data_IF_094744093541
#
_entry.id   IF_094744093541
#
_cell.length_a   1.000
_cell.length_b   1.000
_cell.length_c   1.000
_cell.angle_alpha   90.00
_cell.angle_beta   90.00
_cell.angle_gamma   90.00
#
_symmetry.space_group_name_H-M   'P 1'
#
loop_
_entity.id
_entity.type
_entity.pdbx_description
1 polymer ?
#
# COMPACT_ATOMS: atom_id res chain seq x y z
N UNK A 1 -61.13 -68.50 21.11
CA UNK A 1 -60.09 -68.44 22.03
C UNK A 1 -58.81 -68.77 21.37
N UNK A 2 -57.56 -67.71 22.31
CA UNK A 2 -57.71 -66.36 21.58
C UNK A 2 -57.67 -65.94 20.15
N UNK A 3 -57.34 -65.01 19.44
CA UNK A 3 -57.01 -63.25 19.86
C UNK A 3 -55.61 -62.93 20.27
N UNK A 4 -54.44 -62.50 19.02
CA UNK A 4 -53.76 -60.99 19.11
C UNK A 4 -52.74 -61.08 17.99
N UNK A 5 -53.25 -60.07 17.22
CA UNK A 5 -52.51 -59.07 17.01
C UNK A 5 -51.01 -59.35 16.55
N UNK A 6 -50.39 -58.66 15.52
CA UNK A 6 -50.14 -57.70 15.10
C UNK A 6 -49.36 -57.41 13.93
N UNK A 7 -49.18 -57.16 13.00
CA UNK A 7 -49.85 -55.37 12.10
C UNK A 7 -49.78 -55.36 10.90
N UNK A 8 -49.88 -54.12 9.74
CA UNK A 8 -49.83 -53.93 9.05
C UNK A 8 -48.96 -52.35 8.97
N UNK A 9 -48.56 -52.29 7.02
CA UNK A 9 -47.73 -51.10 6.24
C UNK A 9 -48.31 -51.18 4.73
N UNK A 10 -49.02 -50.53 4.03
CA UNK A 10 -49.30 -50.20 3.27
C UNK A 10 -48.33 -49.64 2.12
N UNK A 11 -47.80 -49.68 1.16
CA UNK A 11 -46.89 -48.91 0.51
C UNK A 11 -47.84 -48.52 -0.82
N UNK A 12 -48.03 -47.10 -0.85
CA UNK A 12 -48.38 -46.41 -1.95
C UNK A 12 -47.73 -46.13 -2.83
N UNK A 13 -47.75 -46.09 -4.15
CA UNK A 13 -46.42 -45.75 -5.34
C UNK A 13 -46.88 -44.41 -5.34
N UNK A 14 -45.96 -43.79 -5.70
CA UNK A 14 -46.23 -41.97 -5.79
C UNK A 14 -46.55 -41.40 -7.38
N UNK A 15 -47.35 -40.58 -7.92
CA UNK A 15 -47.21 -40.46 -9.35
C UNK A 15 -46.19 -39.76 -10.06
N UNK A 16 -46.20 -40.21 -11.44
CA UNK A 16 -45.37 -39.79 -12.18
C UNK A 16 -45.11 -38.01 -12.37
N UNK A 17 -44.24 -37.40 -12.23
CA UNK A 17 -44.08 -35.45 -12.71
C UNK A 17 -44.65 -35.48 -13.64
N UNK A 18 -45.60 -34.36 -13.51
CA UNK A 18 -45.86 -33.31 -14.63
C UNK A 18 -45.15 -32.39 -15.77
N UNK A 19 -45.71 -32.70 -17.42
CA UNK A 19 -44.44 -32.34 -18.48
C UNK A 19 -44.19 -30.66 -18.11
N UNK A 20 -43.07 -30.49 -18.45
CA UNK A 20 -42.46 -28.96 -18.84
C UNK A 20 -43.21 -28.29 -19.58
N UNK A 21 -44.17 -27.75 -19.34
CA UNK A 21 -44.23 -26.40 -20.49
C UNK A 21 -43.67 -25.19 -19.56
N UNK A 22 -42.73 -24.41 -20.48
CA UNK A 22 -41.54 -23.61 -20.39
C UNK A 22 -42.15 -22.27 -20.70
N UNK A 23 -42.92 -21.44 -19.83
CA UNK A 23 -42.46 -19.78 -19.67
C UNK A 23 -42.66 -19.16 -19.00
N UNK A 24 -41.38 -18.90 -18.34
CA UNK A 24 -41.02 -17.62 -17.46
C UNK A 24 -39.71 -17.67 -17.76
N UNK A 25 -39.57 -16.33 -17.98
CA UNK A 25 -38.31 -15.51 -18.70
C UNK A 25 -37.96 -15.11 -17.32
N UNK A 26 -37.11 -15.85 -16.27
CA UNK A 26 -36.63 -15.16 -14.54
C UNK A 26 -35.81 -14.32 -15.29
N UNK A 27 -36.11 -12.90 -14.73
CA UNK A 27 -35.11 -12.09 -14.50
C UNK A 27 -34.01 -12.13 -14.34
N UNK A 28 -33.29 -12.07 -15.46
CA UNK A 28 -31.97 -12.32 -15.08
C UNK A 28 -30.93 -11.06 -14.80
N UNK A 29 -30.75 -10.99 -13.56
CA UNK A 29 -30.12 -10.11 -12.65
C UNK A 29 -28.79 -10.31 -13.04
N UNK A 30 -27.88 -9.68 -14.12
CA UNK A 30 -26.89 -9.32 -14.84
C UNK A 30 -26.12 -8.50 -13.33
N UNK A 31 -25.75 -8.97 -12.59
CA UNK A 31 -24.97 -8.17 -11.16
C UNK A 31 -23.74 -7.94 -11.87
N UNK A 32 -23.61 -6.93 -12.26
CA UNK A 32 -22.72 -5.95 -12.79
C UNK A 32 -21.31 -5.77 -12.15
N UNK A 33 -20.45 -6.73 -11.90
CA UNK A 33 -19.37 -6.27 -10.97
C UNK A 33 -18.47 -5.45 -11.19
N UNK A 34 -19.00 -4.04 -10.32
CA UNK A 34 -17.80 -3.30 -11.22
C UNK A 34 -16.40 -3.26 -10.87
N UNK A 35 -15.71 -3.06 -12.05
CA UNK A 35 -14.08 -3.51 -12.17
C UNK A 35 -13.54 -3.21 -10.81
N UNK A 36 -12.71 -3.81 -10.49
CA UNK A 36 -12.27 -3.67 -8.81
C UNK A 36 -11.46 -2.58 -9.21
N UNK A 37 -11.50 -1.79 -8.09
CA UNK A 37 -10.91 -0.28 -7.75
C UNK A 37 -9.67 -0.72 -7.78
N UNK A 38 -8.25 -0.70 -8.42
CA UNK A 38 -7.10 -0.94 -8.29
C UNK A 38 -6.44 -0.74 -6.58
N UNK A 39 -5.62 -1.85 -5.93
CA UNK A 39 -5.03 -1.64 -4.96
C UNK A 39 -4.14 -0.43 -5.06
N UNK A 40 -4.38 0.59 -4.02
CA UNK A 40 -3.39 1.89 -3.55
C UNK A 40 -2.31 1.14 -3.57
N UNK A 41 -2.16 0.53 -2.41
CA UNK A 41 -1.16 -0.08 -2.25
C UNK A 41 0.11 -0.68 -3.40
N UNK A 42 -0.62 -1.76 -4.40
CA UNK A 42 0.37 -2.18 -5.47
C UNK A 42 0.56 -0.98 -6.48
N UNK A 43 -0.59 0.38 -6.49
CA UNK A 43 -0.09 1.16 -7.71
C UNK A 43 1.10 1.92 -6.64
N UNK A 44 1.30 2.49 -5.46
CA UNK A 44 2.48 2.55 -4.06
C UNK A 44 3.42 1.45 -4.77
N UNK A 45 3.46 0.24 -4.50
CA UNK A 45 4.24 -0.81 -4.76
C UNK A 45 4.48 -0.28 -6.23
N UNK A 46 4.55 -0.89 -7.32
CA UNK A 46 4.62 0.11 -8.61
C UNK A 46 5.47 0.90 -9.17
N UNK A 47 5.01 1.67 -8.32
CA UNK A 47 5.30 3.26 -8.66
C UNK A 47 6.63 3.55 -7.90
N UNK A 48 6.46 3.89 -6.86
CA UNK A 48 7.52 3.71 -5.91
C UNK A 48 8.50 2.87 -5.45
N UNK A 49 8.04 1.30 -4.96
CA UNK A 49 9.14 1.10 -3.78
C UNK A 49 9.50 -0.07 -5.06
N UNK A 50 9.32 -0.80 -6.21
CA UNK A 50 9.91 -1.60 -6.97
C UNK A 50 10.49 -1.41 -8.10
N UNK A 51 10.22 -0.12 -8.14
CA UNK A 51 10.47 1.28 -9.29
C UNK A 51 11.72 1.49 -8.88
N UNK A 52 11.94 1.74 -8.04
CA UNK A 52 13.45 2.50 -6.61
C UNK A 52 14.42 1.54 -6.66
N UNK A 53 13.75 0.09 -6.33
CA UNK A 53 14.57 -0.88 -5.60
C UNK A 53 14.90 -1.78 -7.31
N UNK A 54 14.30 -1.68 -7.89
CA UNK A 54 14.94 -2.27 -9.49
C UNK A 54 15.74 -1.31 -10.43
N UNK A 55 15.36 0.09 -10.56
CA UNK A 55 15.83 0.88 -11.75
C UNK A 55 16.35 2.26 -10.96
N UNK A 56 16.76 2.48 -9.59
CA UNK A 56 17.72 3.48 -9.19
C UNK A 56 16.49 4.47 -9.00
N UNK A 57 15.12 4.31 -9.31
CA UNK A 57 14.23 5.59 -9.54
C UNK A 57 12.59 5.56 -9.79
N UNK A 58 12.28 6.07 -8.93
CA UNK A 58 10.41 6.00 -9.28
C UNK A 58 10.41 6.02 -10.49
N UNK A 59 8.97 5.43 -11.10
CA UNK A 59 8.47 5.33 -12.58
C UNK A 59 7.40 6.78 -12.33
N UNK A 60 7.92 7.29 -12.89
CA UNK A 60 7.10 8.08 -13.39
C UNK A 60 5.85 8.00 -14.88
N UNK A 61 4.60 8.22 -14.50
CA UNK A 61 3.36 7.63 -15.45
C UNK A 61 2.47 8.39 -16.52
N UNK A 62 3.83 9.26 -16.97
CA UNK A 62 3.60 10.13 -17.79
C UNK A 62 2.91 9.18 -19.30
N UNK A 63 3.28 8.55 -19.62
CA UNK A 63 2.72 7.31 -20.73
C UNK A 63 0.81 6.93 -20.20
N UNK A 64 0.93 6.57 -18.96
CA UNK A 64 -0.43 6.38 -18.28
C UNK A 64 -1.87 7.38 -18.47
N UNK A 65 -2.97 7.43 -19.47
CA UNK A 65 -3.65 8.16 -19.81
C UNK A 65 -4.54 8.88 -18.30
N UNK A 66 -4.66 7.77 -17.48
CA UNK A 66 -4.92 8.22 -16.08
C UNK A 66 -4.52 9.01 -15.18
N UNK A 67 -3.17 9.12 -15.17
CA UNK A 67 -2.21 9.64 -14.98
C UNK A 67 -2.30 11.58 -15.20
N UNK A 68 -2.63 12.48 -14.62
CA UNK A 68 -1.49 13.87 -15.17
C UNK A 68 -1.14 14.37 -14.44
N UNK A 69 0.26 14.94 -14.61
CA UNK A 69 1.21 16.22 -14.37
C UNK A 69 -0.05 16.70 -13.07
N UNK A 70 0.83 17.84 -12.52
CA UNK A 70 -0.20 18.69 -11.60
C UNK A 70 0.94 19.64 -11.19
N UNK A 71 1.05 21.14 -11.71
CA UNK A 71 1.83 21.48 -10.84
C UNK A 71 1.40 22.49 -9.69
N UNK A 72 2.32 22.20 -9.34
CA UNK A 72 2.28 23.23 -7.37
C UNK A 72 3.47 22.08 -6.27
N UNK A 73 3.24 22.71 -5.21
CA UNK A 73 3.89 22.39 -3.79
C UNK A 73 2.50 21.17 -3.57
N UNK A 74 3.21 20.18 -2.90
CA UNK A 74 2.05 19.19 -2.10
C UNK A 74 1.04 19.93 -1.15
N UNK A 75 0.04 19.56 -0.84
CA UNK A 75 -0.70 20.18 0.52
C UNK A 75 -0.38 19.01 1.61
N UNK A 76 0.51 18.40 1.72
CA UNK A 76 0.67 17.59 2.98
C UNK A 76 2.20 17.80 3.37
N UNK A 77 3.03 18.57 2.70
CA UNK A 77 3.99 19.64 2.99
C UNK A 77 5.52 18.25 3.20
N UNK A 78 5.46 17.50 2.29
CA UNK A 78 6.97 16.98 2.19
C UNK A 78 7.67 17.50 1.19
N UNK A 79 8.74 18.05 1.99
CA UNK A 79 9.63 19.34 1.07
C UNK A 79 10.46 18.90 0.10
N UNK A 80 10.15 19.47 -1.30
CA UNK A 80 11.35 20.32 -1.76
C UNK A 80 10.76 20.77 -2.91
N UNK A 81 11.16 21.82 -3.34
CA UNK A 81 11.06 22.58 -4.26
C UNK A 81 11.60 22.53 -5.38
N UNK A 82 10.82 21.53 -6.21
CA UNK A 82 11.50 20.62 -7.41
C UNK A 82 10.74 19.48 -7.84
N UNK A 83 10.08 18.53 -6.90
CA UNK A 83 9.16 17.36 -7.41
C UNK A 83 8.39 17.27 -8.07
N UNK A 84 8.21 16.77 -8.75
CA UNK A 84 7.62 16.16 -9.83
C UNK A 84 6.10 15.96 -9.49
N UNK A 85 4.69 15.88 -9.35
CA UNK A 85 3.74 15.42 -8.80
C UNK A 85 2.32 15.25 -10.35
N UNK A 86 2.07 13.78 -9.85
CA UNK A 86 0.84 13.42 -10.59
C UNK A 86 -0.14 13.26 -9.91
N UNK A 87 -1.09 13.07 -10.82
CA UNK A 87 -2.49 12.96 -10.12
C UNK A 87 -3.32 12.08 -10.94
N UNK A 88 -4.36 11.09 -10.51
CA UNK A 88 -5.39 10.72 -10.90
C UNK A 88 -6.58 10.45 -9.96
N UNK A 89 -7.86 10.64 -10.67
CA UNK A 89 -8.97 10.62 -9.64
C UNK A 89 -9.83 8.67 -10.62
N UNK A 90 -10.49 8.83 -9.55
CA UNK A 90 -11.27 7.25 -9.60
C UNK A 90 -12.55 7.12 -8.63
N UNK A 91 -13.30 7.53 -9.40
CA UNK A 91 -14.45 8.25 -8.71
C UNK A 91 -14.25 9.08 -7.16
N UNK A 92 -14.66 9.07 -6.45
CA UNK A 92 -14.58 9.63 -5.34
C UNK A 92 -12.82 9.51 -4.44
N UNK A 93 -11.85 8.57 -5.12
CA UNK A 93 -10.59 8.28 -4.66
C UNK A 93 -9.93 9.10 -5.69
N UNK A 94 -9.25 10.46 -4.65
CA UNK A 94 -8.10 11.02 -5.17
C UNK A 94 -6.85 10.49 -5.29
N UNK A 95 -5.98 10.29 -5.69
CA UNK A 95 -4.52 9.64 -6.07
C UNK A 95 -3.57 10.86 -6.35
N UNK A 96 -2.56 11.79 -5.57
CA UNK A 96 -1.37 12.35 -5.85
C UNK A 96 -0.24 11.61 -5.39
N UNK A 97 0.56 11.54 -6.91
CA UNK A 97 1.66 10.76 -6.73
C UNK A 97 2.65 11.88 -6.30
N UNK A 98 3.67 12.14 -5.96
CA UNK A 98 5.03 12.66 -5.70
C UNK A 98 5.93 12.07 -5.78
N UNK A 99 6.98 12.65 -7.01
CA UNK A 99 8.36 12.25 -7.36
C UNK A 99 9.36 13.59 -6.74
N UNK A 100 10.94 12.74 -5.95
CA UNK A 100 11.78 13.72 -5.76
C UNK A 100 12.90 12.96 -5.59
N UNK A 101 13.52 13.67 -6.51
CA UNK A 101 14.93 12.75 -6.97
C UNK A 101 16.11 13.53 -7.13
N UNK A 102 17.11 13.73 -6.50
CA UNK A 102 18.40 14.22 -6.10
C UNK A 102 19.79 14.05 -5.42
N UNK A 103 20.67 15.13 -5.39
CA UNK A 103 21.48 15.04 -4.18
C UNK A 103 21.15 14.86 -2.75
N UNK A 104 21.34 14.23 -2.40
CA UNK A 104 21.10 14.43 -0.52
C UNK A 104 21.76 15.92 0.32
N UNK A 105 20.93 15.98 0.64
CA UNK A 105 21.64 18.20 0.93
C UNK A 105 22.53 18.14 1.81
N UNK A 106 23.00 16.87 2.50
CA UNK A 106 23.65 16.80 4.27
C UNK A 106 25.09 16.40 3.86
N UNK A 107 25.11 15.21 2.86
CA UNK A 107 26.30 14.26 2.62
C UNK A 107 26.69 14.27 1.10
N UNK A 108 26.12 15.21 0.39
CA UNK A 108 26.29 15.05 -1.36
C UNK A 108 27.16 14.07 -1.81
N UNK A 109 26.99 12.43 -1.53
CA UNK A 109 27.78 11.24 -1.78
C UNK A 109 26.36 10.54 -1.61
N UNK A 110 25.65 10.68 -1.89
CA UNK A 110 24.72 9.57 -1.65
C UNK A 110 23.01 10.59 -2.56
N UNK A 111 22.49 9.67 -3.33
CA UNK A 111 21.54 10.32 -4.22
C UNK A 111 19.51 9.85 -3.17
N UNK A 112 18.99 10.92 -3.17
CA UNK A 112 18.05 10.79 -2.37
C UNK A 112 16.88 10.39 -3.38
N UNK A 113 15.76 9.12 -3.34
CA UNK A 113 14.63 9.62 -4.05
C UNK A 113 13.59 9.15 -3.22
N UNK A 114 12.78 10.41 -3.28
CA UNK A 114 11.62 10.31 -2.23
C UNK A 114 10.41 10.32 -3.08
N UNK A 115 9.39 8.83 -2.87
CA UNK A 115 8.30 8.78 -4.00
C UNK A 115 7.07 8.49 -2.86
N UNK A 116 6.34 9.59 -2.82
CA UNK A 116 4.82 9.51 -2.38
C UNK A 116 4.02 9.22 -2.53
N UNK A 117 3.12 8.25 -2.38
CA UNK A 117 1.20 8.39 -2.73
C UNK A 117 0.35 8.68 -1.58
N UNK A 118 -0.51 10.02 -2.03
CA UNK A 118 -1.36 10.56 -1.17
C UNK A 118 -2.56 9.79 -1.65
N UNK A 119 -3.92 9.58 -0.70
CA UNK A 119 -5.25 8.84 -0.93
C UNK A 119 -6.00 9.89 -0.10
N UNK A 120 -7.31 10.32 -1.05
CA UNK A 120 -8.03 11.60 -0.58
C UNK A 120 -9.36 10.90 -1.08
N UNK A 121 -9.79 10.36 -0.12
CA UNK A 121 -11.46 9.74 -0.01
C UNK A 121 -11.80 8.51 0.17
N UNK A 122 -12.66 7.35 -0.01
CA UNK A 122 -12.56 6.19 0.60
C UNK A 122 -11.35 5.00 0.03
N UNK A 123 -11.32 4.50 0.59
CA UNK A 123 -9.88 3.31 0.68
C UNK A 123 -9.99 2.39 1.91
N UNK A 124 -8.89 1.54 1.79
CA UNK A 124 -9.15 0.09 2.91
C UNK A 124 -7.46 0.79 3.31
N UNK A 125 -7.92 1.61 4.29
CA UNK A 125 -6.00 1.71 5.04
C UNK A 125 -5.39 0.42 5.80
N UNK A 126 -6.24 -0.74 5.91
CA UNK A 126 -5.89 -2.46 6.59
C UNK A 126 -5.01 -2.67 5.64
N UNK A 127 -5.65 -2.60 4.14
CA UNK A 127 -4.84 -3.09 3.50
C UNK A 127 -3.74 -2.53 3.08
N UNK A 128 -3.16 -0.89 3.27
CA UNK A 128 -2.07 0.02 3.28
C UNK A 128 -1.23 -1.06 4.25
N UNK A 129 -1.36 -1.11 5.38
CA UNK A 129 -0.79 -1.24 6.45
C UNK A 129 -0.57 -2.99 6.17
N UNK A 130 -1.28 -3.79 5.92
CA UNK A 130 -0.76 -5.08 5.80
C UNK A 130 0.21 -4.93 4.22
N UNK A 131 -0.06 -4.73 3.02
CA UNK A 131 0.87 -4.18 2.45
C UNK A 131 2.06 -4.17 2.52
N UNK A 132 2.18 -3.22 2.69
CA UNK A 132 3.63 -2.34 3.66
C UNK A 132 4.23 -3.90 4.18
N UNK A 133 3.55 -3.70 5.26
CA UNK A 133 4.05 -5.12 6.32
C UNK A 133 4.38 -6.31 5.74
N UNK A 134 3.91 -6.53 4.47
CA UNK A 134 4.48 -7.82 3.57
C UNK A 134 5.52 -7.41 2.69
N UNK A 135 5.15 -6.77 1.93
CA UNK A 135 6.24 -5.85 1.12
C UNK A 135 7.75 -5.64 1.74
N UNK A 136 7.67 -4.94 2.94
CA UNK A 136 8.53 -4.97 4.35
C UNK A 136 9.01 -5.84 5.10
N UNK A 137 8.20 -7.05 4.87
CA UNK A 137 8.35 -8.31 5.67
C UNK A 137 8.79 -7.54 7.44
N UNK A 138 7.84 -7.26 7.80
CA UNK A 138 8.14 -6.70 9.43
C UNK A 138 6.87 -6.20 9.13
N UNK A 139 6.45 -5.68 10.64
CA UNK A 139 5.62 -5.07 11.37
C UNK A 139 6.01 -3.54 11.35
N UNK A 140 4.89 -2.71 11.42
CA UNK A 140 5.54 -1.08 11.59
C UNK A 140 5.17 -0.58 12.79
N UNK A 141 6.62 0.48 13.30
CA UNK A 141 6.84 0.56 14.37
C UNK A 141 5.60 2.20 15.20
N UNK A 142 5.41 2.64 16.06
CA UNK A 142 4.66 3.95 15.71
C UNK A 142 5.65 4.53 16.61
N UNK A 143 6.90 4.58 16.86
CA UNK A 143 8.17 4.61 18.05
C UNK A 143 8.84 5.63 17.16
N UNK A 144 9.46 6.64 17.28
CA UNK A 144 10.83 7.72 16.82
C UNK A 144 11.71 7.34 17.69
N UNK A 145 12.79 6.69 17.22
CA UNK A 145 14.09 7.32 17.90
C UNK A 145 15.20 8.01 17.14
N UNK A 146 15.43 8.95 17.83
CA UNK A 146 16.78 9.74 17.39
C UNK A 146 16.55 10.25 15.77
N UNK A 147 15.70 10.76 15.76
CA UNK A 147 16.13 12.08 14.59
C UNK A 147 15.23 13.04 14.95
N UNK A 148 15.60 14.48 15.32
CA UNK A 148 14.86 15.89 15.08
C UNK A 148 13.94 15.87 13.80
N UNK A 149 13.08 15.52 14.08
CA UNK A 149 12.03 15.26 13.25
C UNK A 149 12.14 15.62 11.52
N UNK A 150 12.77 14.47 10.94
CA UNK A 150 12.32 14.88 9.83
C UNK A 150 11.21 14.91 9.02
N UNK A 151 10.28 14.25 9.87
CA UNK A 151 8.89 13.89 9.90
C UNK A 151 8.35 14.33 11.13
N UNK A 152 7.89 15.33 11.29
CA UNK A 152 7.19 16.15 12.60
C UNK A 152 5.57 14.86 13.00
N UNK A 153 4.92 14.66 13.94
CA UNK A 153 3.92 14.14 14.43
C UNK A 153 2.70 14.76 14.33
N UNK A 154 2.01 14.17 12.76
CA UNK A 154 0.70 14.92 13.10
C UNK A 154 -0.51 14.63 13.61
N UNK A 155 -0.60 16.10 14.63
CA UNK A 155 -1.63 15.71 15.59
C UNK A 155 -3.26 15.11 15.14
N UNK A 156 -3.29 14.00 15.52
CA UNK A 156 -4.77 13.26 14.96
C UNK A 156 -4.91 12.36 13.67
N UNK A 157 -3.33 12.18 13.44
CA UNK A 157 -3.17 10.73 12.43
C UNK A 157 -2.49 9.78 13.08
N UNK A 158 -2.76 8.61 12.40
CA UNK A 158 -1.90 7.57 12.82
C UNK A 158 -0.55 7.65 12.36
N UNK A 159 0.16 7.12 12.26
CA UNK A 159 1.80 6.93 11.84
C UNK A 159 2.42 5.63 12.24
N UNK A 160 2.62 4.77 10.80
CA UNK A 160 3.42 3.76 11.06
C UNK A 160 4.97 3.63 10.28
N UNK A 161 5.84 3.92 10.77
CA UNK A 161 7.12 3.54 10.00
C UNK A 161 7.59 2.07 9.76
N UNK A 162 8.46 1.63 8.87
CA UNK A 162 9.79 0.92 8.96
C UNK A 162 10.61 1.22 8.03
N UNK A 163 11.81 -0.12 8.21
CA UNK A 163 13.44 0.35 7.76
C UNK A 163 13.70 -1.17 7.37
N UNK A 164 14.72 -0.92 6.17
CA UNK A 164 14.86 -1.63 5.12
C UNK A 164 16.19 -1.34 4.83
N UNK A 165 17.09 -2.43 4.79
CA UNK A 165 18.74 -2.39 4.40
C UNK A 165 19.06 -3.56 3.10
N UNK A 166 18.12 -2.82 2.23
CA UNK A 166 19.04 -3.80 1.12
C UNK A 166 20.34 -4.31 0.45
N UNK A 167 21.06 -4.96 0.39
CA UNK A 167 22.03 -5.11 -0.47
C UNK A 167 21.99 -4.69 -1.89
N UNK A 168 23.18 -3.99 -2.31
CA UNK A 168 22.88 -3.40 -3.70
C UNK A 168 22.79 -4.14 -4.19
N UNK A 169 22.29 -4.30 -6.02
CA UNK A 169 22.13 -5.22 -6.84
C UNK A 169 21.35 -6.85 -6.46
N UNK A 170 20.87 -6.81 -5.07
CA UNK A 170 20.40 -7.83 -5.04
C UNK A 170 18.70 -7.86 -4.26
N UNK A 171 17.92 -8.89 -5.26
CA UNK A 171 16.88 -8.90 -5.04
C UNK A 171 16.44 -9.95 -4.00
N UNK A 172 16.51 -10.54 -3.07
CA UNK A 172 16.67 -10.74 -1.27
C UNK A 172 17.82 -9.91 -0.37
N UNK A 173 17.01 -9.51 0.77
CA UNK A 173 17.36 -8.53 1.73
C UNK A 173 16.30 -8.95 2.74
N UNK A 174 16.40 -8.12 4.16
CA UNK A 174 16.16 -8.46 5.57
C UNK A 174 15.34 -6.93 5.46
N UNK A 175 14.19 -7.14 5.85
CA UNK A 175 14.00 -5.93 7.33
C UNK A 175 14.45 -5.71 8.60
N UNK A 176 14.62 -4.96 8.76
CA UNK A 176 14.55 -4.62 10.06
C UNK A 176 13.55 -4.41 11.04
N UNK A 177 12.64 -5.77 11.46
CA UNK A 177 11.72 -5.66 11.96
C UNK A 177 12.15 -5.82 13.79
N UNK A 178 11.65 -5.01 14.47
CA UNK A 178 12.05 -5.32 15.81
C UNK A 178 11.19 -6.36 16.65
N UNK A 179 12.39 -7.53 16.47
CA UNK A 179 11.74 -8.69 17.29
C UNK A 179 11.89 -8.08 18.79
N UNK A 180 10.96 -8.68 19.85
CA UNK A 180 10.02 -8.03 21.11
C UNK A 180 11.58 -7.43 21.94
N UNK A 181 11.63 -6.38 23.00
CA UNK A 181 12.50 -6.09 23.84
C UNK A 181 13.34 -4.88 23.32
N UNK A 182 12.82 -3.65 23.62
CA UNK A 182 13.61 -2.39 23.84
C UNK A 182 14.93 -2.07 22.25
N UNK A 183 14.11 -1.86 21.18
CA UNK A 183 14.68 -1.27 20.22
C UNK A 183 13.41 -0.82 19.24
N UNK A 184 12.78 -0.47 19.71
CA UNK A 184 11.12 0.30 19.12
C UNK A 184 11.63 1.57 18.31
N UNK A 185 12.46 1.35 17.31
CA UNK A 185 12.78 2.40 16.42
C UNK A 185 13.06 2.10 15.11
N UNK A 186 13.52 3.04 14.17
CA UNK A 186 14.10 3.06 13.22
C UNK A 186 15.67 2.99 12.93
N UNK A 187 16.02 2.83 11.98
CA UNK A 187 17.54 2.39 12.20
C UNK A 187 18.58 2.90 10.96
N UNK A 188 18.86 4.80 11.51
CA UNK A 188 19.29 6.19 10.94
C UNK A 188 20.88 5.35 10.48
N UNK A 189 21.04 5.97 9.18
CA UNK A 189 21.84 5.42 8.99
C UNK A 189 23.09 6.66 8.22
N UNK A 190 23.93 7.81 9.19
CA UNK A 190 24.69 8.67 8.64
C UNK A 190 26.16 8.73 8.14
N UNK A 191 26.56 7.54 7.69
CA UNK A 191 27.62 6.88 7.16
C UNK A 191 27.77 6.48 5.72
N UNK A 192 28.55 7.61 5.11
CA UNK A 192 28.97 7.39 3.69
C UNK A 192 29.77 5.84 2.85
N UNK A 193 30.54 5.38 3.94
CA UNK A 193 30.59 3.95 3.62
C UNK A 193 29.95 3.01 3.44
N UNK A 194 28.74 2.85 4.44
CA UNK A 194 28.14 2.01 4.32
C UNK A 194 26.87 2.07 3.28
N UNK A 195 26.93 3.23 2.31
CA UNK A 195 26.32 3.08 1.03
C UNK A 195 26.62 2.58 -0.12
N UNK A 196 28.15 2.08 0.22
CA UNK A 196 29.37 1.71 -0.67
C UNK A 196 28.67 0.14 -1.01
N UNK A 197 28.28 -0.58 -0.10
CA UNK A 197 27.83 -2.04 -0.25
C UNK A 197 25.95 -2.27 -0.06
N UNK A 198 25.71 -1.29 0.68
CA UNK A 198 23.93 -1.35 1.07
C UNK A 198 23.52 0.13 0.85
N UNK A 199 21.79 0.19 0.81
CA UNK A 199 20.86 0.99 0.29
C UNK A 199 20.45 1.14 1.04
N UNK A 200 19.52 2.52 2.36
CA UNK A 200 19.02 2.44 2.94
C UNK A 200 17.00 2.88 2.42
N UNK A 201 16.31 2.08 3.17
CA UNK A 201 15.23 2.47 3.00
C UNK A 201 14.32 2.43 3.89
N UNK A 202 13.49 4.06 4.35
CA UNK A 202 12.71 4.34 4.83
C UNK A 202 11.03 4.06 4.34
N UNK A 203 10.27 3.88 4.57
CA UNK A 203 9.03 4.13 4.70
C UNK A 203 7.55 3.97 5.74
N UNK A 204 6.94 5.01 5.22
CA UNK A 204 6.08 5.52 6.52
C UNK A 204 4.94 5.83 5.31
N UNK A 205 3.67 5.10 6.65
CA UNK A 205 2.54 5.25 6.37
C UNK A 205 1.78 6.22 7.38
N UNK A 206 1.33 7.38 6.81
CA UNK A 206 0.25 8.23 8.08
C UNK A 206 -1.18 8.28 7.27
N UNK A 207 -2.07 7.95 8.26
CA UNK A 207 -3.45 8.20 8.12
C UNK A 207 -4.58 9.01 8.98
N UNK A 208 -5.68 9.36 8.54
CA UNK A 208 -6.78 10.23 9.21
C UNK A 208 -7.78 9.59 8.93
N UNK A 209 -8.54 9.06 9.58
CA UNK A 209 -10.30 8.94 9.49
C UNK A 209 -11.16 10.42 9.33
N UNK A 210 -10.56 11.76 9.65
CA UNK A 210 -11.60 12.92 9.92
C UNK A 210 -12.31 13.69 8.55
N UNK A 211 -13.44 13.53 9.10
CA UNK A 211 -14.45 14.41 8.14
C UNK A 211 -13.56 15.94 7.23
N UNK A 212 -14.05 15.54 6.33
CA UNK A 212 -14.97 15.01 5.13
C UNK A 212 -15.05 13.98 4.74
N UNK A 213 -13.50 13.76 4.27
CA UNK A 213 -12.95 12.23 3.49
C UNK A 213 -11.74 11.82 4.36
N UNK A 214 -11.42 10.52 4.38
CA UNK A 214 -10.66 9.96 4.76
C UNK A 214 -9.00 10.37 4.20
N UNK A 215 -8.11 10.52 4.77
CA UNK A 215 -6.59 10.26 4.08
C UNK A 215 -5.84 9.76 4.45
N UNK A 216 -5.22 9.28 3.57
CA UNK A 216 -3.74 8.44 3.62
C UNK A 216 -2.75 8.71 2.85
N UNK A 217 -1.44 9.08 3.26
CA UNK A 217 -0.15 9.50 2.70
C UNK A 217 0.78 8.70 3.29
N UNK A 218 1.61 7.49 1.96
CA UNK A 218 2.00 7.06 1.89
C UNK A 218 3.72 7.13 1.77
N UNK A 219 5.04 7.55 2.08
CA UNK A 219 6.17 8.45 1.99
C UNK A 219 7.18 7.36 1.77
N UNK A 220 7.72 6.78 0.87
CA UNK A 220 9.21 6.22 0.89
C UNK A 220 10.06 7.42 0.62
N UNK A 221 11.62 6.84 1.52
CA UNK A 221 12.74 7.22 0.97
C UNK A 221 13.81 6.60 0.92
N UNK A 222 14.67 6.45 -0.54
CA UNK A 222 15.82 5.63 -1.00
C UNK A 222 16.89 6.68 -0.55
N UNK A 223 17.49 5.92 0.06
CA UNK A 223 18.74 6.68 -0.40
C UNK A 223 19.92 5.53 -0.49
N UNK A 224 20.71 5.71 -1.88
CA UNK A 224 21.66 5.07 -2.37
C UNK A 224 23.18 5.96 -2.53
N UNK A 225 24.22 5.07 -2.43
CA UNK A 225 25.41 6.00 -3.09
C UNK A 225 25.30 6.54 -4.05
N UNK A 226 25.63 7.63 -4.71
CA UNK A 226 25.65 8.55 -5.74
C UNK A 226 27.16 7.81 -6.36
N UNK A 227 26.57 6.89 -7.70
CA UNK A 227 27.85 6.84 -8.59
C UNK A 227 28.37 7.43 -9.98
N UNK A 228 29.33 7.88 -10.03
CA UNK A 228 29.62 8.88 -11.09
C UNK A 228 29.74 7.70 -12.10
#
# INVERSE_FOLDING_TARGET
MPLSMLIGLLIAQDPAPPPQDATAIGDVVVVGRAPPRPDPFEIFRALCFDANRLDGRAFRPTMVTQWRPMAGASPFGDGAAGGETFIRREGDLEMVLRIDEGPDEVTARVKRNVCSLTLVGPHDQQSLERGMSAALRAGGTRTHLNYETLYPTWQGWTQLAWTAIPQRRQSRWSAFAPGHRDTSGFVVVTDASFYRENSYLVTELRYTNREPRPVSHITMTYLTRDEP
#
